data_IF_622337945663
#
_entry.id   IF_622337945663
#
_cell.length_a   1.000
_cell.length_b   1.000
_cell.length_c   1.000
_cell.angle_alpha   90.00
_cell.angle_beta   90.00
_cell.angle_gamma   90.00
#
_symmetry.space_group_name_H-M   'P 1'
#
loop_
_entity.id
_entity.type
_entity.pdbx_description
1 polymer ?
#
# COMPACT_ATOMS: atom_id res chain seq x y z
N UNK A 1 -1.19 11.85 15.35
CA UNK A 1 -0.34 13.77 14.09
C UNK A 1 -0.30 14.81 15.25
N UNK A 2 0.62 15.74 15.28
CA UNK A 2 0.70 17.24 15.55
C UNK A 2 1.98 17.13 16.41
N UNK A 3 2.40 18.11 16.91
CA UNK A 3 3.24 18.35 17.90
C UNK A 3 3.36 16.98 18.89
N UNK A 4 4.88 16.82 18.76
CA UNK A 4 5.16 15.80 19.95
C UNK A 4 6.32 15.72 20.88
N UNK A 5 6.66 15.63 21.70
CA UNK A 5 7.87 15.78 22.57
C UNK A 5 8.83 14.82 21.88
N UNK A 6 9.90 15.08 21.55
CA UNK A 6 11.04 14.36 21.36
C UNK A 6 11.57 13.28 21.38
N UNK A 7 11.64 11.80 21.71
CA UNK A 7 12.33 11.02 22.19
C UNK A 7 13.70 10.84 22.43
N UNK A 8 14.45 11.32 21.01
CA UNK A 8 15.83 11.62 21.24
C UNK A 8 16.68 12.86 21.37
N UNK A 9 15.36 13.91 21.72
CA UNK A 9 16.00 14.85 22.45
C UNK A 9 17.21 14.63 23.61
N UNK A 10 18.64 15.16 23.44
CA UNK A 10 19.57 14.78 24.29
C UNK A 10 19.66 13.62 24.82
N UNK A 11 19.75 12.73 23.68
CA UNK A 11 19.92 11.82 23.65
C UNK A 11 21.53 11.58 23.52
N UNK A 12 22.19 10.89 24.37
CA UNK A 12 23.71 11.02 25.56
C UNK A 12 24.78 10.18 23.92
N UNK A 13 24.24 8.83 23.67
CA UNK A 13 24.60 8.41 22.47
C UNK A 13 24.95 9.10 21.35
N UNK A 14 24.13 9.72 20.83
CA UNK A 14 23.63 10.61 19.22
C UNK A 14 23.81 12.24 18.98
N UNK A 15 24.43 12.44 20.48
CA UNK A 15 24.64 14.05 20.04
C UNK A 15 25.61 14.65 19.25
N UNK A 16 25.72 13.94 18.35
CA UNK A 16 26.71 14.60 17.17
C UNK A 16 26.59 13.68 15.57
N UNK A 17 25.92 12.71 15.59
CA UNK A 17 25.18 11.92 15.04
C UNK A 17 24.22 11.59 14.08
N UNK A 18 23.41 12.46 14.88
CA UNK A 18 22.11 12.88 14.36
C UNK A 18 21.82 13.88 13.65
N UNK A 19 20.94 13.84 12.37
CA UNK A 19 20.59 14.71 11.77
C UNK A 19 19.91 16.04 12.34
N UNK A 20 20.40 17.19 12.20
CA UNK A 20 19.64 18.30 12.92
C UNK A 20 18.55 18.35 13.12
N UNK A 21 17.52 18.48 11.96
CA UNK A 21 16.29 18.27 12.15
C UNK A 21 15.43 17.29 13.34
N UNK A 22 16.24 16.36 13.72
CA UNK A 22 16.37 15.06 15.01
C UNK A 22 16.79 16.28 16.36
N UNK A 23 17.73 17.00 16.53
CA UNK A 23 17.94 17.22 17.60
C UNK A 23 16.74 18.68 18.20
N UNK A 24 15.77 18.75 18.07
CA UNK A 24 14.62 19.75 18.41
C UNK A 24 14.00 18.82 18.85
N UNK A 25 13.97 19.70 20.11
CA UNK A 25 12.69 19.04 21.53
C UNK A 25 11.41 18.46 20.99
N UNK A 26 10.79 18.70 20.09
CA UNK A 26 9.74 18.19 19.73
C UNK A 26 9.92 17.84 18.05
N UNK A 27 9.32 16.89 17.91
CA UNK A 27 8.63 16.22 16.33
C UNK A 27 7.55 16.93 15.77
N UNK A 28 7.26 16.23 14.52
CA UNK A 28 5.90 16.85 13.82
C UNK A 28 5.59 15.74 13.48
N UNK A 29 4.45 15.11 13.80
CA UNK A 29 4.16 13.67 13.09
C UNK A 29 3.15 13.88 12.22
N UNK A 30 2.51 13.79 11.03
CA UNK A 30 1.35 13.69 9.83
C UNK A 30 0.87 12.51 9.40
N UNK A 31 -0.17 12.94 8.82
CA UNK A 31 -0.65 11.36 8.08
C UNK A 31 0.22 10.80 7.24
N UNK A 32 0.92 9.47 7.14
CA UNK A 32 1.68 8.97 6.05
C UNK A 32 0.77 9.12 4.82
N UNK A 33 -0.87 9.45 5.10
CA UNK A 33 -1.65 9.94 3.53
C UNK A 33 -1.18 10.56 2.41
N UNK A 34 -0.59 12.02 3.55
CA UNK A 34 0.03 12.85 2.57
C UNK A 34 1.45 12.46 2.00
N UNK A 35 2.22 10.97 1.88
CA UNK A 35 2.95 11.03 1.17
C UNK A 35 2.77 9.55 0.39
N UNK A 36 3.11 8.34 1.17
CA UNK A 36 2.12 7.19 0.82
C UNK A 36 1.28 6.53 1.31
N UNK A 37 0.38 6.43 0.67
CA UNK A 37 -0.71 5.71 1.48
C UNK A 37 -1.10 4.67 1.60
N UNK A 38 0.18 4.07 1.93
CA UNK A 38 0.46 2.66 2.22
C UNK A 38 1.56 2.43 3.63
N UNK A 39 1.41 1.23 4.06
CA UNK A 39 2.42 1.19 5.00
C UNK A 39 3.68 0.51 4.41
N UNK A 40 3.94 0.88 3.02
CA UNK A 40 5.09 -0.11 2.72
C UNK A 40 6.69 0.19 3.38
N UNK A 41 6.94 1.45 3.44
CA UNK A 41 8.00 1.49 4.53
C UNK A 41 8.13 1.08 5.53
N UNK A 42 7.22 0.00 6.47
CA UNK A 42 7.04 -0.56 7.99
C UNK A 42 6.86 -1.63 7.46
N UNK A 43 7.34 -2.30 6.09
CA UNK A 43 7.77 -4.21 5.98
C UNK A 43 8.48 -4.05 4.59
N UNK A 44 9.20 -3.08 4.40
CA UNK A 44 10.80 -2.83 3.23
C UNK A 44 11.88 -3.14 4.14
N UNK A 45 12.11 -2.85 5.37
CA UNK A 45 13.71 -2.95 6.29
C UNK A 45 13.74 -4.93 6.33
N UNK A 46 15.10 -4.51 5.66
CA UNK A 46 15.88 -5.69 5.26
C UNK A 46 15.61 -6.80 6.47
N UNK A 47 15.82 -6.31 7.88
CA UNK A 47 15.68 -6.99 8.84
C UNK A 47 14.70 -8.20 8.72
N UNK A 48 13.59 -7.45 8.37
CA UNK A 48 11.99 -8.10 8.68
C UNK A 48 12.10 -9.38 7.29
N UNK A 49 13.01 -9.53 6.62
CA UNK A 49 12.70 -11.09 5.94
C UNK A 49 11.79 -11.16 4.73
N UNK A 50 10.73 -10.22 4.36
CA UNK A 50 9.37 -10.33 3.66
C UNK A 50 9.66 -10.50 2.46
N UNK A 51 9.42 -12.07 2.10
CA UNK A 51 9.24 -11.95 0.44
C UNK A 51 7.96 -11.83 -0.17
N UNK A 52 6.83 -12.02 0.79
CA UNK A 52 5.71 -11.59 0.01
C UNK A 52 4.88 -10.17 0.27
N UNK A 53 4.39 -9.66 -0.18
CA UNK A 53 3.55 -8.39 -0.02
C UNK A 53 2.09 -8.67 -0.52
N UNK A 54 1.33 -8.53 0.56
CA UNK A 54 -0.28 -8.50 0.05
C UNK A 54 -0.51 -7.10 0.27
N UNK A 55 -0.93 -6.04 -0.80
CA UNK A 55 -0.89 -5.04 -1.24
C UNK A 55 -2.21 -4.61 -1.27
N UNK A 56 -3.22 -4.30 -0.23
CA UNK A 56 -4.62 -4.12 -0.76
C UNK A 56 -4.74 -2.14 -0.82
N UNK A 57 -4.90 -1.67 -1.99
CA UNK A 57 -5.25 0.01 -2.50
C UNK A 57 -6.94 0.26 -2.27
N UNK A 58 -7.07 1.28 -1.41
CA UNK A 58 -8.12 1.58 -1.58
C UNK A 58 -7.83 3.34 -2.11
N UNK A 59 -7.08 3.40 -2.81
CA UNK A 59 -7.28 4.56 -3.57
C UNK A 59 -8.52 4.78 -4.92
N UNK A 60 -8.60 6.04 -4.43
CA UNK A 60 -10.43 6.16 -5.16
C UNK A 60 -9.58 6.78 -6.91
N UNK A 61 -8.37 7.50 -6.76
CA UNK A 61 -8.17 8.57 -8.06
C UNK A 61 -7.23 7.38 -9.06
N UNK A 62 -6.44 7.14 -8.81
CA UNK A 62 -5.42 6.36 -9.30
C UNK A 62 -4.97 5.05 -8.13
N UNK A 63 -5.39 3.70 -8.53
CA UNK A 63 -5.11 2.29 -7.72
C UNK A 63 -4.00 1.98 -7.65
N UNK A 64 -3.00 2.18 -8.88
CA UNK A 64 -1.60 1.90 -8.84
C UNK A 64 -1.07 3.01 -7.92
N UNK A 65 -1.28 4.28 -8.02
CA UNK A 65 -0.61 5.52 -6.87
C UNK A 65 0.47 5.34 -6.17
N UNK A 66 -0.40 4.61 -5.15
CA UNK A 66 0.64 3.71 -3.57
C UNK A 66 2.12 3.22 -4.14
N UNK A 67 1.56 1.88 -5.02
CA UNK A 67 2.52 1.21 -5.48
C UNK A 67 3.87 1.99 -6.24
N UNK A 68 3.41 2.55 -6.86
CA UNK A 68 4.40 3.57 -8.14
C UNK A 68 4.71 4.36 -6.85
N UNK A 69 4.61 5.38 -6.30
CA UNK A 69 5.29 6.23 -5.03
C UNK A 69 6.02 5.10 -3.83
N UNK A 70 5.72 4.09 -3.61
CA UNK A 70 6.47 3.61 -3.16
C UNK A 70 8.00 2.69 -3.59
N UNK A 71 7.72 2.54 -5.27
CA UNK A 71 8.80 1.84 -5.92
C UNK A 71 9.68 3.38 -5.85
N UNK A 72 9.39 4.52 -6.42
CA UNK A 72 10.34 5.66 -6.50
C UNK A 72 10.74 5.41 -4.88
N UNK A 73 9.93 5.38 -3.75
CA UNK A 73 10.65 5.81 -2.70
C UNK A 73 11.57 4.86 -2.32
N UNK A 74 11.65 3.67 -2.91
CA UNK A 74 12.55 2.94 -2.88
C UNK A 74 13.43 2.82 -3.65
N UNK A 75 13.92 3.67 -4.76
CA UNK A 75 14.97 3.50 -5.97
C UNK A 75 15.34 5.03 -4.89
N UNK A 76 15.07 6.17 -4.87
CA UNK A 76 15.50 7.06 -3.46
C UNK A 76 16.49 6.62 -3.04
N UNK A 77 16.14 6.07 -2.18
CA UNK A 77 16.66 4.91 -0.50
C UNK A 77 17.63 4.42 -0.54
N UNK A 78 17.99 3.30 -2.04
CA UNK A 78 18.36 1.89 -2.39
C UNK A 78 17.82 0.83 -1.42
N UNK A 79 16.31 1.11 -1.57
CA UNK A 79 15.57 -0.09 -0.69
C UNK A 79 15.34 -1.32 -2.11
N UNK A 80 15.39 -2.29 -1.90
CA UNK A 80 15.19 -3.52 -2.88
C UNK A 80 13.64 -3.04 -3.02
N UNK A 81 13.01 -3.23 -3.72
CA UNK A 81 11.43 -3.46 -4.45
C UNK A 81 11.45 -3.98 -6.15
N UNK A 82 10.34 -4.55 -6.09
CA UNK A 82 9.87 -5.30 -7.80
C UNK A 82 9.79 -4.02 -8.57
N UNK A 83 10.20 -4.04 -9.88
CA UNK A 83 10.15 -2.98 -11.24
C UNK A 83 8.45 -3.23 -11.09
N UNK A 84 8.03 -2.12 -10.97
CA UNK A 84 6.39 -1.56 -11.58
C UNK A 84 6.57 -1.35 -12.36
N UNK A 85 5.96 -1.77 -13.91
CA UNK A 85 5.84 -1.53 -14.94
C UNK A 85 4.82 -0.09 -15.11
N UNK A 86 4.70 0.99 -16.19
CA UNK A 86 3.59 1.47 -16.44
C UNK A 86 2.25 1.20 -16.90
N UNK A 87 1.69 1.76 -16.39
CA UNK A 87 -0.17 1.13 -16.49
C UNK A 87 -0.88 2.15 -17.23
N UNK A 88 -1.49 1.53 -17.98
CA UNK A 88 -1.98 2.45 -18.77
C UNK A 88 -3.42 2.97 -18.29
N UNK A 89 -4.24 4.00 -18.90
CA UNK A 89 -4.95 5.16 -18.43
C UNK A 89 -6.49 3.96 -18.42
N UNK A 90 -6.83 2.67 -19.82
CA UNK A 90 -7.52 2.24 -19.48
C UNK A 90 -7.61 1.18 -18.09
N UNK A 91 -6.19 0.26 -17.83
CA UNK A 91 -6.77 -0.28 -17.01
C UNK A 91 -6.19 0.17 -15.76
N UNK A 92 -5.94 1.63 -15.63
CA UNK A 92 -6.23 2.48 -14.25
C UNK A 92 -7.83 2.86 -14.04
N UNK A 93 -8.09 2.98 -15.15
CA UNK A 93 -9.67 3.33 -14.93
C UNK A 93 -10.52 1.67 -14.30
N UNK A 94 -10.68 1.35 -15.13
CA UNK A 94 -11.00 -0.64 -15.34
C UNK A 94 -10.05 -1.47 -14.86
N UNK A 95 -9.47 -1.81 -13.56
CA UNK A 95 -8.18 -2.28 -13.16
C UNK A 95 -8.92 -4.04 -13.06
N UNK A 96 -7.92 -5.01 -13.43
CA UNK A 96 -7.92 -6.37 -12.70
C UNK A 96 -7.72 -6.56 -11.07
N UNK A 97 -8.50 -7.63 -10.49
CA UNK A 97 -8.20 -7.59 -8.96
C UNK A 97 -7.24 -7.51 -8.76
N UNK A 98 -6.36 -8.26 -9.08
CA UNK A 98 -4.62 -8.61 -8.71
C UNK A 98 -3.68 -8.50 -10.11
N UNK A 99 -2.66 -7.77 -9.53
CA UNK A 99 -1.65 -7.54 -10.23
C UNK A 99 0.04 -8.34 -9.29
N UNK A 100 0.73 -8.82 -9.85
CA UNK A 100 2.09 -9.93 -9.00
C UNK A 100 2.78 -9.36 -10.36
N UNK A 101 3.58 -8.61 -9.14
CA UNK A 101 5.05 -7.53 -9.64
C UNK A 101 6.36 -8.55 -9.00
N UNK A 102 6.52 -9.29 -9.71
CA UNK A 102 7.97 -10.41 -9.43
C UNK A 102 9.03 -9.73 -8.68
N UNK A 103 9.64 -9.88 -7.43
CA UNK A 103 10.56 -9.65 -6.81
C UNK A 103 11.91 -10.62 -7.36
N UNK A 104 12.97 -10.11 -7.78
CA UNK A 104 14.22 -10.43 -8.23
C UNK A 104 15.06 -10.50 -7.05
N UNK A 105 15.61 -11.30 -5.70
CA UNK A 105 16.06 -10.50 -4.80
C UNK A 105 15.84 -9.60 -3.68
N UNK A 106 14.39 -9.16 -4.10
CA UNK A 106 13.33 -8.37 -3.62
C UNK A 106 11.74 -9.08 -3.40
N UNK A 107 10.96 -8.55 -2.48
CA UNK A 107 9.55 -9.05 -2.16
C UNK A 107 8.86 -8.81 -3.51
N UNK A 108 8.22 -10.26 -3.42
CA UNK A 108 7.38 -9.86 -4.40
C UNK A 108 6.37 -9.15 -4.42
N UNK A 109 5.20 -8.16 -4.89
CA UNK A 109 3.93 -8.01 -4.46
C UNK A 109 3.01 -8.07 -4.94
N UNK A 110 1.89 -8.45 -4.38
CA UNK A 110 0.73 -8.91 -4.95
C UNK A 110 -0.37 -7.45 -4.75
N UNK A 111 -0.66 -6.56 -5.60
CA UNK A 111 -1.67 -5.60 -5.87
C UNK A 111 -3.42 -5.67 -5.88
N UNK A 112 -3.53 -5.39 -4.98
CA UNK A 112 -5.42 -5.57 -4.98
C UNK A 112 -6.25 -4.38 -5.00
N UNK A 113 -6.41 -3.68 -6.14
CA UNK A 113 -6.88 -2.43 -6.12
C UNK A 113 -8.76 -3.05 -5.42
N UNK A 114 -8.91 -2.16 -4.64
CA UNK A 114 -10.59 -2.13 -4.04
C UNK A 114 -11.75 -2.24 -5.25
N UNK A 115 -11.57 -1.38 -5.45
CA UNK A 115 -12.80 -1.11 -6.87
C UNK A 115 -12.15 -1.60 -8.52
N UNK A 116 -12.49 -2.93 -8.56
CA UNK A 116 -12.02 -3.67 -9.42
C UNK A 116 -12.71 -4.56 -10.90
N UNK A 117 -12.09 -4.70 -11.78
CA UNK A 117 -14.14 -5.40 -12.50
C UNK A 117 -14.29 -6.66 -12.77
N UNK A 118 -13.01 -7.48 -11.74
CA UNK A 118 -13.77 -8.87 -11.31
C UNK A 118 -14.55 -8.84 -10.61
N UNK A 119 -14.51 -7.96 -9.28
CA UNK A 119 -15.59 -7.93 -8.29
C UNK A 119 -16.57 -6.62 -8.28
N UNK A 120 -16.37 -6.08 -9.32
CA UNK A 120 -17.44 -4.84 -9.66
C UNK A 120 -18.22 -4.90 -10.99
N UNK A 121 -18.08 -5.72 -11.42
CA UNK A 121 -18.66 -6.53 -12.73
C UNK A 121 -18.02 -5.46 -13.86
N UNK A 122 -18.69 -4.39 -13.61
CA UNK A 122 -18.31 -2.81 -14.66
C UNK A 122 -17.67 -1.98 -14.25
N UNK A 123 -16.70 -0.76 -15.43
CA UNK A 123 -16.32 0.18 -15.08
C UNK A 123 -17.70 1.48 -14.47
N UNK A 124 -18.86 1.36 -14.91
CA UNK A 124 -20.00 1.90 -14.37
C UNK A 124 -20.00 2.01 -12.92
N UNK A 125 -20.16 0.67 -12.42
CA UNK A 125 -19.92 0.79 -11.16
C UNK A 125 -19.38 0.82 -10.63
N UNK A 126 -17.85 0.61 -10.66
CA UNK A 126 -16.44 1.13 -10.03
C UNK A 126 -16.63 2.45 -10.07
N UNK A 127 -17.22 3.20 -10.96
CA UNK A 127 -17.09 4.91 -11.00
C UNK A 127 -18.27 5.16 -9.63
N UNK A 128 -19.33 4.48 -10.05
CA UNK A 128 -20.70 4.44 -8.77
C UNK A 128 -20.06 4.40 -7.61
N UNK A 129 -19.32 3.40 -7.40
CA UNK A 129 -18.96 2.78 -5.89
C UNK A 129 -17.58 3.82 -5.32
N UNK A 130 -16.48 4.40 -6.38
CA UNK A 130 -16.23 5.21 -5.80
C UNK A 130 -16.79 6.31 -5.73
N UNK A 131 -17.59 7.18 -5.87
CA UNK A 131 -18.16 8.10 -5.63
C UNK A 131 -18.73 7.58 -4.36
N UNK A 132 -19.85 7.01 -4.18
CA UNK A 132 -20.52 6.56 -3.00
C UNK A 132 -19.25 6.86 -1.66
N UNK A 133 -18.03 6.13 -1.99
CA UNK A 133 -17.23 5.79 -1.03
C UNK A 133 -16.14 6.79 -0.56
N UNK A 134 -16.09 7.98 -1.40
CA UNK A 134 -14.82 8.80 -1.05
C UNK A 134 -14.63 9.30 0.40
N UNK A 135 -13.45 9.71 0.03
CA UNK A 135 -12.57 9.88 1.89
C UNK A 135 -13.00 10.78 2.77
N UNK A 136 -13.66 11.94 1.76
CA UNK A 136 -14.31 12.86 2.35
C UNK A 136 -15.68 12.87 3.15
N UNK A 137 -16.34 11.53 2.62
CA UNK A 137 -17.94 10.97 3.39
C UNK A 137 -17.60 10.85 4.34
N UNK A 138 -18.41 11.66 5.54
CA UNK A 138 -17.85 11.41 7.00
C UNK A 138 -18.94 10.48 7.48
N UNK A 139 -20.34 10.00 7.05
CA UNK A 139 -21.31 8.67 7.89
C UNK A 139 -21.57 8.26 6.51
N UNK A 140 -21.56 6.91 6.96
CA UNK A 140 -22.02 5.48 6.28
C UNK A 140 -23.10 4.77 6.96
N UNK A 141 -23.98 4.35 5.99
CA UNK A 141 -24.97 3.70 6.24
C UNK A 141 -24.56 2.20 6.57
N UNK A 142 -25.47 1.40 7.69
CA UNK A 142 -25.16 -0.28 7.77
C UNK A 142 -25.29 -0.41 6.53
N UNK A 143 -25.54 -0.56 5.80
CA UNK A 143 -25.68 -1.32 4.31
C UNK A 143 -24.71 -1.00 3.48
N UNK A 144 -24.51 0.34 3.45
CA UNK A 144 -23.42 0.51 2.55
C UNK A 144 -21.89 -0.01 3.24
N UNK A 145 -21.65 0.69 4.99
CA UNK A 145 -20.78 -0.78 5.71
C UNK A 145 -20.78 -2.25 4.92
N UNK A 146 -21.89 -2.72 4.73
CA UNK A 146 -21.89 -3.85 4.58
C UNK A 146 -21.58 -4.57 2.80
N UNK A 147 -21.94 -3.51 1.88
CA UNK A 147 -21.61 -3.41 1.05
C UNK A 147 -20.17 -3.09 0.33
N UNK A 148 -19.28 -2.36 0.96
CA UNK A 148 -18.03 -2.35 0.85
C UNK A 148 -17.55 -3.36 1.34
N UNK A 149 -17.74 -3.74 2.39
CA UNK A 149 -17.08 -5.18 3.03
C UNK A 149 -17.09 -6.36 2.29
N UNK A 150 -18.43 -6.58 1.34
CA UNK A 150 -18.67 -7.50 0.48
C UNK A 150 -17.97 -6.83 -0.49
N UNK A 151 -17.65 -6.25 -1.09
CA UNK A 151 -16.67 -6.17 -2.14
C UNK A 151 -14.65 -6.14 -1.71
N UNK A 152 -15.03 -5.79 -0.72
CA UNK A 152 -13.34 -6.37 -0.32
C UNK A 152 -13.89 -7.81 -0.20
N UNK A 153 -14.40 -8.73 0.47
CA UNK A 153 -14.15 -9.94 0.99
C UNK A 153 -14.59 -10.37 -0.55
N UNK A 154 -15.10 -10.35 -1.48
CA UNK A 154 -14.71 -10.85 -2.64
C UNK A 154 -13.96 -10.45 -3.57
N UNK A 155 -13.12 -9.30 -3.36
CA UNK A 155 -11.70 -9.33 -3.82
C UNK A 155 -11.08 -10.13 -3.30
N UNK A 156 -10.53 -10.54 -2.48
CA UNK A 156 -9.77 -11.79 -1.66
C UNK A 156 -9.91 -13.39 -2.06
N UNK A 157 -11.53 -13.60 -2.12
CA UNK A 157 -12.03 -14.83 -2.10
C UNK A 157 -11.62 -15.04 -3.76
N UNK A 158 -11.89 -14.04 -4.93
CA UNK A 158 -11.93 -14.13 -6.32
C UNK A 158 -10.29 -14.45 -6.30
N UNK A 159 -8.91 -13.99 -5.49
CA UNK A 159 -7.39 -13.96 -5.87
C UNK A 159 -6.86 -15.20 -4.71
N UNK A 160 -7.88 -15.79 -4.14
CA UNK A 160 -7.43 -16.99 -2.96
C UNK A 160 -6.00 -18.01 -3.70
N UNK A 161 -6.86 -18.25 -4.91
CA UNK A 161 -5.84 -19.63 -5.43
C UNK A 161 -4.18 -18.75 -6.09
N UNK A 162 -3.90 -17.45 -6.78
CA UNK A 162 -3.22 -16.98 -6.65
C UNK A 162 -2.32 -16.66 -5.51
N UNK A 163 -3.18 -16.18 -3.98
CA UNK A 163 -2.03 -15.68 -2.95
C UNK A 163 -1.72 -17.25 -2.44
N UNK A 164 -2.54 -18.40 -2.35
CA UNK A 164 -1.99 -19.47 -2.30
C UNK A 164 -0.43 -19.90 -2.76
N UNK A 165 -0.85 -19.91 -3.89
CA UNK A 165 0.80 -20.28 -4.98
C UNK A 165 1.65 -19.29 -4.69
N UNK A 166 1.72 -17.73 -4.63
CA UNK A 166 2.82 -16.89 -4.22
C UNK A 166 3.27 -16.82 -2.68
N UNK A 167 2.03 -17.43 -1.72
CA UNK A 167 2.82 -17.83 -0.86
C UNK A 167 3.48 -19.20 -0.99
N UNK A 168 3.17 -20.59 -1.73
CA UNK A 168 4.34 -21.56 -2.35
C UNK A 168 5.21 -21.00 -2.91
N UNK A 169 5.46 -20.06 -3.67
CA UNK A 169 6.69 -19.61 -4.33
C UNK A 169 7.64 -18.48 -3.61
N UNK A 170 7.18 -17.88 -2.21
CA UNK A 170 7.45 -17.33 -1.53
C UNK A 170 8.56 -18.14 -0.42
N UNK A 171 7.94 -19.69 -0.29
CA UNK A 171 8.50 -20.37 0.89
C UNK A 171 9.27 -20.86 0.28
N UNK A 172 9.33 -21.95 -1.47
CA UNK A 172 10.11 -22.01 -2.19
C UNK A 172 11.76 -21.34 -2.78
N UNK A 173 11.22 -19.58 -2.33
CA UNK A 173 12.69 -19.03 -2.75
C UNK A 173 13.17 -18.64 -1.61
N UNK A 174 13.08 -18.89 -0.10
CA UNK A 174 13.84 -18.92 1.36
C UNK A 174 14.84 -20.26 1.26
N UNK A 175 14.56 -21.18 0.33
CA UNK A 175 14.96 -22.90 0.34
C UNK A 175 16.49 -22.74 -0.46
#
# INVERSE_FOLDING_TARGET
WGTKHNFLYKYPEYENTLPDYLLNNEIYLEDAGFAINCGYPLVLRPDRGVQLILSFDFGIADPFETVTKAAKYCEKNNIPFPLIPPVSEEEKNCPSSCYIFPGENTPTVMHFPLFNKDSCESNEKIEELKNIYRTAKGIYSEEEVDDLLEVAKNNVRKNKDKIITEMQNAVEAER
#
